data_IF_030317295658
#
_entry.id   IF_030317295658
#
_cell.length_a   1.000
_cell.length_b   1.000
_cell.length_c   1.000
_cell.angle_alpha   90.00
_cell.angle_beta   90.00
_cell.angle_gamma   90.00
#
_symmetry.space_group_name_H-M   'P 1'
#
loop_
_entity.id
_entity.type
_entity.pdbx_description
1 polymer ?
#
# COMPACT_ATOMS: atom_id res chain seq x y z
N UNK A 1 13.74 16.59 -4.99
CA UNK A 1 12.92 16.58 -3.48
C UNK A 1 12.73 17.55 -3.21
N UNK A 2 13.44 18.94 -2.63
CA UNK A 2 13.05 19.91 -1.92
C UNK A 2 12.11 20.41 -2.96
N UNK A 3 11.60 20.22 -4.62
CA UNK A 3 10.87 21.17 -5.09
C UNK A 3 9.18 20.75 -4.38
N UNK A 4 8.95 19.71 -3.83
CA UNK A 4 7.60 18.58 -3.94
C UNK A 4 7.76 18.80 -2.19
N UNK A 5 8.65 19.60 -1.64
CA UNK A 5 8.03 19.81 0.17
C UNK A 5 7.04 21.10 0.25
N UNK A 6 6.53 22.02 -0.78
CA UNK A 6 5.39 22.68 -0.48
C UNK A 6 4.06 21.68 -0.87
N UNK A 7 4.35 20.90 -1.33
CA UNK A 7 2.89 19.73 -1.82
C UNK A 7 2.90 18.92 -0.26
N UNK A 8 3.57 18.79 0.75
CA UNK A 8 3.84 18.32 2.33
C UNK A 8 2.38 18.99 2.76
N UNK A 9 1.86 18.42 3.72
CA UNK A 9 1.12 19.20 4.34
C UNK A 9 1.61 19.91 5.76
N UNK A 10 0.95 21.18 6.35
CA UNK A 10 1.97 21.83 7.25
C UNK A 10 2.48 21.09 7.95
N UNK A 11 2.29 19.85 8.68
CA UNK A 11 2.75 18.97 9.77
C UNK A 11 3.56 18.09 9.07
N UNK A 12 3.73 18.12 7.89
CA UNK A 12 4.96 17.17 7.40
C UNK A 12 5.81 17.59 6.57
N UNK A 13 6.21 18.82 6.23
CA UNK A 13 6.74 19.69 5.71
C UNK A 13 8.27 19.89 6.17
N UNK A 14 8.22 19.56 7.17
CA UNK A 14 9.80 19.88 8.64
C UNK A 14 9.97 18.51 8.65
N UNK A 15 9.02 17.13 8.13
CA UNK A 15 9.40 15.88 8.43
C UNK A 15 10.75 15.34 7.80
N UNK A 16 11.48 14.50 8.04
CA UNK A 16 12.40 13.95 7.03
C UNK A 16 11.71 12.64 6.32
N UNK A 17 12.08 12.17 5.02
CA UNK A 17 11.41 11.35 4.18
C UNK A 17 11.01 9.99 5.49
N UNK A 18 11.62 9.55 6.19
CA UNK A 18 11.35 8.14 6.51
C UNK A 18 10.58 8.51 7.61
N UNK A 19 9.80 9.73 8.18
CA UNK A 19 9.32 10.32 8.77
C UNK A 19 8.24 10.53 8.59
N UNK A 20 7.96 10.46 7.10
CA UNK A 20 6.38 10.57 6.88
C UNK A 20 5.76 9.31 6.91
N UNK A 21 4.29 9.05 7.57
CA UNK A 21 3.30 8.26 7.71
C UNK A 21 2.57 8.83 6.93
N UNK A 22 1.42 7.34 6.90
CA UNK A 22 2.22 5.77 5.76
C UNK A 22 3.45 5.46 5.52
N UNK A 23 3.48 4.70 5.24
CA UNK A 23 4.82 4.45 3.89
C UNK A 23 4.65 4.99 2.76
N UNK A 24 3.16 4.10 2.09
CA UNK A 24 2.58 5.09 1.29
C UNK A 24 2.60 5.98 0.32
N UNK A 25 3.02 7.24 1.62
CA UNK A 25 2.90 8.83 1.56
C UNK A 25 4.24 8.87 1.24
N UNK A 26 5.26 8.01 1.95
CA UNK A 26 6.77 8.30 1.73
C UNK A 26 6.87 8.09 -0.24
N UNK A 27 6.48 6.91 -0.72
CA UNK A 27 6.28 6.86 -1.65
C UNK A 27 5.86 7.30 -2.96
N UNK A 28 4.80 8.03 -2.98
CA UNK A 28 3.96 9.17 -3.02
C UNK A 28 5.07 10.15 -3.59
N UNK A 29 5.90 10.89 -2.22
CA UNK A 29 6.17 12.10 -2.21
C UNK A 29 7.43 11.99 -3.12
N UNK A 30 8.60 10.87 -2.98
CA UNK A 30 9.56 10.16 -3.41
C UNK A 30 9.28 9.88 -5.33
N UNK A 31 8.25 9.07 -5.58
CA UNK A 31 7.66 9.18 -7.03
C UNK A 31 7.20 11.18 -7.77
N UNK A 32 6.91 11.54 -6.74
CA UNK A 32 6.18 13.32 -7.13
C UNK A 32 7.40 13.96 -7.45
N UNK A 33 8.11 13.85 -6.77
CA UNK A 33 9.63 14.54 -6.38
C UNK A 33 10.23 14.37 -8.16
N UNK A 34 10.52 12.83 -8.23
CA UNK A 34 11.00 12.55 -9.46
C UNK A 34 10.47 13.21 -10.34
N UNK A 35 8.47 13.19 -10.42
CA UNK A 35 8.36 13.28 -11.58
C UNK A 35 8.68 14.95 -11.81
N UNK A 36 8.25 16.22 -10.92
CA UNK A 36 8.78 17.47 -10.85
C UNK A 36 10.38 17.36 -11.49
N UNK A 37 11.17 16.84 -11.15
CA UNK A 37 12.23 17.08 -11.46
C UNK A 37 12.57 16.43 -13.05
N UNK A 38 11.82 15.95 -13.85
CA UNK A 38 11.67 14.91 -15.12
C UNK A 38 12.83 13.80 -15.06
N UNK A 39 12.85 13.52 -13.55
CA UNK A 39 13.68 12.12 -13.48
C UNK A 39 12.85 10.77 -13.73
N UNK A 40 12.93 10.04 -14.51
CA UNK A 40 12.13 8.76 -14.21
C UNK A 40 13.22 7.66 -12.72
N UNK A 41 12.33 7.64 -11.93
CA UNK A 41 13.03 6.78 -10.82
C UNK A 41 13.84 5.34 -11.63
N UNK A 42 14.68 5.30 -11.74
CA UNK A 42 15.12 4.23 -12.15
C UNK A 42 14.94 2.96 -11.86
N UNK A 43 14.27 1.96 -13.09
CA UNK A 43 14.04 0.73 -13.29
C UNK A 43 14.75 -0.37 -12.65
N UNK A 44 16.15 -0.01 -12.23
CA UNK A 44 16.88 -0.90 -11.32
C UNK A 44 16.38 -0.98 -10.02
N UNK A 45 15.02 -0.12 -9.51
CA UNK A 45 15.25 0.12 -8.54
C UNK A 45 13.31 -0.92 -7.85
N UNK A 46 13.44 -1.80 -9.27
CA UNK A 46 12.64 -2.66 -8.99
C UNK A 46 12.86 -4.01 -8.09
N UNK A 47 14.33 -4.38 -7.66
CA UNK A 47 14.46 -5.47 -6.94
C UNK A 47 14.64 -5.68 -5.81
N UNK A 48 14.34 -3.79 -4.89
CA UNK A 48 14.03 -3.68 -3.70
C UNK A 48 12.68 -3.75 -3.07
N UNK A 49 12.21 -5.13 -2.99
CA UNK A 49 11.10 -5.80 -2.56
C UNK A 49 10.52 -4.83 -1.31
N UNK A 50 10.93 -3.18 -1.04
CA UNK A 50 10.60 -2.05 -0.60
C UNK A 50 9.52 -1.51 -1.09
N UNK A 51 9.34 -0.75 -1.88
CA UNK A 51 8.58 0.06 -2.61
C UNK A 51 7.10 -0.42 -3.15
N UNK A 52 6.05 -0.06 -2.34
CA UNK A 52 4.91 -0.74 -3.08
C UNK A 52 4.46 0.73 -3.71
N UNK A 53 4.64 0.73 -5.22
CA UNK A 53 4.15 1.87 -5.76
C UNK A 53 2.84 2.63 -5.26
N UNK A 54 2.38 3.28 -5.01
CA UNK A 54 1.24 4.05 -4.78
C UNK A 54 -0.10 3.89 -5.51
N UNK A 55 -1.03 3.17 -4.96
CA UNK A 55 -2.11 3.22 -6.03
C UNK A 55 -2.82 4.43 -7.04
N UNK A 56 -2.15 5.33 -6.17
CA UNK A 56 -2.37 6.66 -7.19
C UNK A 56 -1.55 6.81 -8.61
N UNK A 57 -0.65 6.60 -8.33
CA UNK A 57 0.78 6.45 -9.43
C UNK A 57 0.41 5.37 -10.65
N UNK A 58 -0.21 4.46 -10.00
CA UNK A 58 -1.25 3.25 -10.82
C UNK A 58 -1.97 3.82 -11.79
N UNK A 59 -2.83 3.80 -10.97
CA UNK A 59 -4.05 4.82 -11.82
C UNK A 59 -3.63 6.10 -12.88
N UNK A 60 -2.83 6.74 -12.25
CA UNK A 60 -2.07 8.14 -12.94
C UNK A 60 -1.44 7.75 -14.38
N UNK A 61 -0.60 6.28 -14.40
CA UNK A 61 -0.45 5.22 -15.87
C UNK A 61 -1.35 4.90 -16.73
N UNK A 62 -2.29 4.80 -15.83
CA UNK A 62 -3.86 3.73 -16.64
C UNK A 62 -4.24 5.11 -17.47
N UNK A 63 -4.37 6.52 -17.04
CA UNK A 63 -4.65 7.15 -17.59
C UNK A 63 -4.05 8.21 -18.85
N UNK A 64 -3.22 8.11 -18.21
CA UNK A 64 -1.68 8.50 -19.10
C UNK A 64 -1.61 7.44 -20.31
N UNK A 65 -1.79 6.30 -20.12
CA UNK A 65 -1.81 5.23 -21.36
C UNK A 65 -3.46 5.44 -22.44
N UNK A 66 -4.05 6.40 -22.14
CA UNK A 66 -5.15 6.31 -23.20
C UNK A 66 -5.64 5.19 -23.56
N UNK A 67 -5.08 3.94 -23.24
CA UNK A 67 -5.20 2.48 -24.22
C UNK A 67 -5.46 1.66 -23.18
N UNK A 68 -6.49 1.14 -23.35
CA UNK A 68 -7.02 -0.25 -22.72
C UNK A 68 -6.45 -1.41 -22.61
N UNK A 69 -6.38 -1.69 -23.72
CA UNK A 69 -5.27 -2.74 -24.60
C UNK A 69 -3.90 -2.33 -24.09
N UNK A 70 -3.21 -1.46 -23.91
CA UNK A 70 -1.94 -1.06 -23.32
C UNK A 70 -1.89 -1.15 -22.01
N UNK A 71 -3.14 -0.83 -21.36
CA UNK A 71 -2.93 -0.98 -19.45
C UNK A 71 -3.11 -2.70 -19.44
N UNK A 72 -4.05 -3.31 -20.09
CA UNK A 72 -4.22 -4.54 -19.73
C UNK A 72 -2.94 -5.53 -19.60
N UNK A 73 -1.69 -5.23 -20.76
CA UNK A 73 -0.77 -5.92 -20.76
C UNK A 73 0.17 -5.88 -19.86
N UNK A 74 -0.32 -4.82 -18.56
CA UNK A 74 0.33 -4.49 -17.27
C UNK A 74 -0.59 -4.74 -16.00
N UNK A 75 -0.38 -5.75 -15.31
CA UNK A 75 -1.05 -6.91 -14.57
C UNK A 75 -1.01 -5.62 -12.95
N UNK A 76 -0.07 -4.93 -12.96
CA UNK A 76 -0.20 -4.41 -11.64
C UNK A 76 -0.82 -3.35 -12.02
N UNK A 77 -0.89 -2.19 -13.14
CA UNK A 77 -1.66 -1.03 -13.23
C UNK A 77 -3.21 -1.17 -13.57
N UNK A 78 -3.54 -2.61 -13.95
CA UNK A 78 -4.57 -3.01 -14.32
C UNK A 78 -5.62 -3.34 -12.86
N UNK A 79 -4.50 -3.88 -11.79
CA UNK A 79 -4.96 -4.23 -10.61
C UNK A 79 -5.08 -2.79 -9.90
N UNK A 80 -4.61 -1.54 -10.20
CA UNK A 80 -4.51 -0.45 -9.72
C UNK A 80 -6.06 0.02 -9.96
N UNK A 81 -6.35 0.10 -11.28
CA UNK A 81 -7.39 0.63 -12.00
C UNK A 81 -8.65 -0.21 -11.44
N UNK A 82 -8.32 -1.35 -10.92
CA UNK A 82 -9.63 -2.25 -10.21
C UNK A 82 -9.69 -1.70 -9.10
N UNK A 83 -8.86 -1.51 -8.26
CA UNK A 83 -8.53 -0.50 -7.25
C UNK A 83 -9.39 0.33 -6.81
N UNK A 84 -9.57 1.52 -7.85
CA UNK A 84 -10.12 2.43 -8.24
C UNK A 84 -11.61 2.33 -9.14
N UNK A 85 -11.99 1.28 -9.09
CA UNK A 85 -13.59 0.77 -9.57
C UNK A 85 -13.40 0.85 -11.12
N UNK A 86 -12.41 0.67 -11.90
CA UNK A 86 -12.04 1.11 -13.34
C UNK A 86 -11.31 -0.92 -13.60
N UNK A 87 -12.62 -1.10 -13.96
CA UNK A 87 -12.43 -2.67 -14.17
C UNK A 87 -13.58 -3.32 -14.87
N UNK A 88 -13.45 -4.54 -15.77
CA UNK A 88 -14.25 -5.34 -16.85
C UNK A 88 -15.72 -5.33 -16.71
N UNK A 89 -15.92 -5.38 -14.99
CA UNK A 89 -17.27 -5.68 -14.86
C UNK A 89 -17.72 -4.03 -15.17
N UNK A 90 -17.64 -3.15 -15.54
CA UNK A 90 -18.35 -1.74 -15.91
C UNK A 90 -18.50 -2.09 -17.59
N UNK A 91 -20.13 -1.51 -17.37
CA UNK A 91 -20.24 -1.21 -19.23
C UNK A 91 -19.57 0.19 -19.52
N UNK A 92 -19.22 0.17 -20.63
CA UNK A 92 -18.38 0.79 -21.59
C UNK A 92 -18.58 2.31 -21.57
N UNK A 93 -19.89 2.64 -21.09
CA UNK A 93 -20.53 4.16 -20.57
C UNK A 93 -20.02 4.53 -19.06
N UNK A 94 -19.99 3.65 -18.40
CA UNK A 94 -19.23 3.84 -16.65
C UNK A 94 -17.78 3.67 -16.62
N UNK A 95 -17.36 2.69 -17.52
CA UNK A 95 -15.88 2.38 -17.52
C UNK A 95 -15.55 4.59 -18.56
N UNK A 96 -15.80 5.06 -19.05
CA UNK A 96 -15.78 6.32 -19.77
C UNK A 96 -16.37 7.33 -18.47
N UNK A 97 -17.05 7.41 -17.96
CA UNK A 97 -17.28 8.58 -17.09
C UNK A 97 -16.22 8.44 -15.90
N UNK A 98 -15.77 7.56 -15.25
CA UNK A 98 -15.04 6.90 -14.37
C UNK A 98 -13.92 7.56 -14.61
N UNK A 99 -13.58 7.12 -16.25
CA UNK A 99 -12.01 7.50 -17.20
C UNK A 99 -11.83 9.30 -16.52
N UNK A 100 -12.82 9.44 -17.31
CA UNK A 100 -13.43 11.01 -17.53
C UNK A 100 -12.77 11.87 -16.11
N UNK A 101 -13.51 11.47 -15.05
CA UNK A 101 -13.72 11.58 -14.08
C UNK A 101 -12.39 11.66 -13.05
N UNK A 102 -11.48 10.62 -13.31
CA UNK A 102 -10.38 10.59 -12.50
C UNK A 102 -9.08 11.56 -13.61
N UNK A 103 -9.53 11.54 -14.65
CA UNK A 103 -8.67 12.17 -15.36
C UNK A 103 -8.75 14.14 -15.10
N UNK A 104 -10.36 14.18 -14.64
CA UNK A 104 -10.50 15.71 -14.48
C UNK A 104 -9.88 15.84 -13.06
N UNK A 105 -10.16 14.96 -11.64
CA UNK A 105 -9.70 14.91 -10.79
C UNK A 105 -8.12 15.16 -10.78
N UNK A 106 -7.73 14.47 -11.12
CA UNK A 106 -5.85 14.42 -11.94
C UNK A 106 -5.15 15.39 -12.01
N UNK A 107 -6.24 16.07 -12.88
CA UNK A 107 -6.03 17.89 -13.58
C UNK A 107 -6.28 18.65 -12.34
N UNK A 108 -7.15 18.65 -11.24
CA UNK A 108 -7.25 19.57 -10.56
C UNK A 108 -6.93 19.37 -9.34
N UNK A 109 -6.47 18.35 -9.02
CA UNK A 109 -5.48 17.58 -7.63
C UNK A 109 -4.05 16.92 -7.23
N UNK A 110 -3.43 17.75 -6.44
CA UNK A 110 -2.76 16.91 -5.94
C UNK A 110 -2.44 15.61 -5.38
N UNK A 111 -1.41 15.01 -6.24
CA UNK A 111 -1.34 13.60 -6.25
C UNK A 111 -0.83 13.08 -4.53
N UNK A 112 -0.13 13.86 -3.66
CA UNK A 112 -0.24 13.44 -2.63
C UNK A 112 -1.21 13.54 -1.71
N UNK A 113 -2.37 14.14 -1.82
CA UNK A 113 -3.49 14.51 -1.02
C UNK A 113 -4.39 13.55 -1.69
N UNK A 114 -4.85 13.13 -2.96
CA UNK A 114 -5.36 12.06 -3.83
C UNK A 114 -4.81 10.52 -3.12
N UNK A 115 -3.96 10.29 -2.85
CA UNK A 115 -3.27 8.95 -2.68
C UNK A 115 -3.69 8.90 -0.64
N UNK A 116 -3.28 9.97 -0.67
CA UNK A 116 -4.28 10.26 1.65
C UNK A 116 -5.49 10.48 1.39
N UNK A 117 -6.52 10.81 0.71
CA UNK A 117 -8.15 10.48 0.33
C UNK A 117 -8.33 9.27 0.32
N UNK A 118 -7.63 8.60 -0.39
CA UNK A 118 -7.95 7.35 -0.89
C UNK A 118 -7.60 6.56 0.59
N UNK A 119 -6.90 6.32 1.22
CA UNK A 119 -6.05 5.83 2.03
C UNK A 119 -7.25 6.04 3.64
N UNK A 120 -7.71 7.25 3.67
CA UNK A 120 -8.59 7.44 4.50
C UNK A 120 -10.22 7.63 4.28
N UNK A 121 -10.57 6.47 3.17
CA UNK A 121 -11.73 6.46 3.02
C UNK A 121 -12.42 8.20 2.43
N UNK A 122 -11.84 8.92 2.20
CA UNK A 122 -12.10 10.47 2.12
C UNK A 122 -12.17 10.84 0.93
N UNK A 123 -12.14 10.16 -0.37
CA UNK A 123 -11.61 10.29 -1.73
C UNK A 123 -13.35 11.01 -2.28
N UNK A 124 -14.17 10.12 -1.79
CA UNK A 124 -15.52 11.59 -2.13
C UNK A 124 -15.61 12.72 -1.83
N UNK A 125 -15.05 12.54 -0.46
CA UNK A 125 -15.14 14.18 0.39
C UNK A 125 -14.03 15.16 -0.63
N UNK A 126 -13.55 14.68 -1.07
CA UNK A 126 -11.81 15.38 -1.22
C UNK A 126 -11.73 15.60 -3.00
N UNK A 127 -12.55 14.49 -3.55
CA UNK A 127 -13.11 15.23 -4.99
C UNK A 127 -14.01 15.96 -5.14
N UNK A 128 -14.83 16.38 -4.29
CA UNK A 128 -15.99 17.49 -3.84
C UNK A 128 -15.26 18.92 -3.78
N UNK A 129 -14.54 18.93 -2.84
CA UNK A 129 -13.59 19.80 -2.48
C UNK A 129 -12.66 20.36 -4.05
N UNK A 130 -12.30 19.22 -4.99
CA UNK A 130 -11.52 19.54 -5.86
C UNK A 130 -12.16 20.05 -7.31
N UNK A 131 -13.58 19.04 -7.56
CA UNK A 131 -14.22 19.60 -8.83
C UNK A 131 -15.48 20.33 -8.11
N UNK A 132 -15.61 21.11 -7.21
CA UNK A 132 -16.11 21.71 -6.85
C UNK A 132 -18.28 21.78 -6.98
N UNK A 133 -18.31 21.47 -8.17
CA UNK A 133 -20.15 20.43 -8.41
C UNK A 133 -20.13 19.72 -9.59
N UNK A 134 -19.03 19.43 -10.45
CA UNK A 134 -19.59 18.78 -11.20
C UNK A 134 -19.11 16.71 -11.69
N UNK A 135 -19.57 16.42 -10.54
CA UNK A 135 -18.96 15.09 -10.13
C UNK A 135 -21.08 14.65 -10.11
N UNK A 136 -20.85 14.21 -11.67
CA UNK A 136 -22.03 12.85 -11.45
C UNK A 136 -22.92 12.12 -10.95
N UNK A 137 -23.97 12.25 -10.70
CA UNK A 137 -24.82 11.48 -10.04
C UNK A 137 -24.44 10.05 -10.26
N UNK A 138 -24.04 9.14 -11.17
CA UNK A 138 -23.48 8.21 -11.66
C UNK A 138 -22.10 7.53 -11.17
N UNK A 139 -21.34 8.25 -11.38
CA UNK A 139 -19.93 8.82 -11.03
C UNK A 139 -19.77 8.33 -9.44
N UNK A 140 -20.79 9.13 -8.51
CA UNK A 140 -21.20 8.88 -7.25
C UNK A 140 -21.74 8.08 -6.88
N UNK A 141 -22.22 7.47 -7.11
CA UNK A 141 -22.93 5.74 -7.20
C UNK A 141 -21.92 4.91 -7.42
N UNK A 142 -21.17 5.11 -8.01
CA UNK A 142 -19.98 4.45 -8.51
C UNK A 142 -19.28 3.96 -7.73
N UNK A 143 -18.36 5.75 -7.06
CA UNK A 143 -17.81 5.48 -5.71
C UNK A 143 -18.12 4.99 -4.55
N UNK A 144 -18.95 5.59 -4.16
CA UNK A 144 -20.49 4.76 -3.42
C UNK A 144 -20.28 3.18 -2.84
N UNK A 145 -20.67 2.31 -4.31
CA UNK A 145 -20.53 0.89 -4.47
C UNK A 145 -19.14 0.78 -4.10
N UNK A 146 -17.87 1.22 -4.28
CA UNK A 146 -16.62 1.10 -4.17
C UNK A 146 -16.45 1.18 -2.60
N UNK A 147 -16.77 2.12 -2.16
CA UNK A 147 -16.51 2.10 -0.27
C UNK A 147 -16.83 1.43 0.00
N UNK A 148 -18.30 0.98 0.07
CA UNK A 148 -19.16 -0.42 0.73
C UNK A 148 -18.37 -1.73 0.52
N UNK A 149 -17.74 -1.79 -1.00
CA UNK A 149 -17.13 -3.18 -1.37
C UNK A 149 -15.48 -2.78 -0.55
N UNK A 150 -14.85 -1.32 -0.82
CA UNK A 150 -13.36 -1.80 0.35
C UNK A 150 -13.59 -2.07 1.46
N UNK A 151 -14.54 -1.27 2.17
CA UNK A 151 -14.67 -1.21 3.63
C UNK A 151 -15.43 -3.27 4.21
N UNK A 152 -15.86 -3.46 3.52
CA UNK A 152 -16.27 -5.11 3.44
C UNK A 152 -15.03 -6.25 3.18
N UNK A 153 -14.05 -5.66 2.59
CA UNK A 153 -13.02 -6.22 2.31
C UNK A 153 -12.00 -6.20 3.53
N UNK A 154 -12.40 -4.93 3.89
CA UNK A 154 -10.83 -4.72 5.28
C UNK A 154 -11.57 -5.10 6.12
N UNK A 155 -12.99 -5.03 6.84
CA UNK A 155 -13.40 -6.08 7.66
C UNK A 155 -13.19 -7.15 8.13
N UNK A 156 -13.65 -7.86 6.76
CA UNK A 156 -12.84 -9.24 6.24
C UNK A 156 -11.52 -9.71 6.85
N UNK A 157 -10.71 -9.06 6.63
CA UNK A 157 -9.13 -8.76 6.76
C UNK A 157 -9.06 -8.87 8.41
N UNK A 158 -9.61 -7.62 8.72
CA UNK A 158 -9.61 -7.62 10.25
C UNK A 158 -9.38 -8.33 11.22
N UNK A 159 -11.28 -9.18 11.17
CA UNK A 159 -11.58 -10.19 11.84
C UNK A 159 -10.34 -11.30 11.82
N UNK A 160 -10.11 -11.55 10.08
CA UNK A 160 -9.41 -12.94 10.19
C UNK A 160 -7.65 -12.67 10.91
N UNK A 161 -7.14 -11.14 11.43
CA UNK A 161 -6.19 -11.30 12.04
C UNK A 161 -6.42 -11.21 13.80
N UNK A 162 -8.02 -10.76 13.64
CA UNK A 162 -8.50 -10.99 14.99
C UNK A 162 -8.59 -12.60 15.65
N UNK A 163 -8.90 -13.57 14.86
CA UNK A 163 -9.20 -14.89 15.07
C UNK A 163 -7.60 -15.58 15.07
N UNK A 164 -6.14 -15.08 14.37
CA UNK A 164 -5.13 -15.74 14.50
C UNK A 164 -4.25 -14.66 15.65
N UNK A 165 -4.62 -14.96 16.65
CA UNK A 165 -3.49 -14.46 17.86
C UNK A 165 -2.87 -15.91 18.13
N UNK A 166 -1.57 -16.13 18.28
CA UNK A 166 -0.42 -17.15 18.35
C UNK A 166 -0.98 -17.71 19.82
N UNK A 167 -1.42 -18.71 19.55
CA UNK A 167 -1.36 -19.88 20.96
C UNK A 167 0.10 -20.01 21.25
N UNK A 168 0.96 -19.18 21.91
CA UNK A 168 2.36 -19.23 22.63
C UNK A 168 1.37 -19.47 23.58
N UNK A 169 0.59 -21.03 23.68
CA UNK A 169 0.44 -22.00 24.81
C UNK A 169 2.01 -21.99 26.17
N UNK A 170 2.10 -21.26 26.96
CA UNK A 170 3.09 -21.85 27.91
C UNK A 170 2.99 -23.34 28.34
N UNK A 171 4.51 -23.93 28.65
CA UNK A 171 4.55 -25.40 28.83
C UNK A 171 4.18 -25.27 30.37
N UNK A 172 2.79 -26.17 30.98
CA UNK A 172 2.52 -26.58 32.11
C UNK A 172 3.97 -27.49 32.91
N UNK A 173 4.24 -26.54 33.53
CA UNK A 173 5.01 -27.44 34.35
C UNK A 173 4.01 -28.46 35.45
N UNK A 174 4.36 -29.14 36.00
CA UNK A 174 4.40 -29.83 36.66
C UNK A 174 3.10 -31.31 36.95
N UNK A 175 3.01 -32.62 37.16
CA UNK A 175 3.92 -33.39 38.25
C UNK A 175 3.79 -35.03 37.79
N UNK A 176 4.85 -34.98 37.68
CA UNK A 176 5.05 -36.57 38.26
C UNK A 176 4.68 -38.28 37.87
N UNK A 177 4.56 -38.93 37.19
CA UNK A 177 5.17 -40.26 37.46
C UNK A 177 6.08 -40.99 36.24
N UNK A 178 7.66 -41.09 36.76
CA UNK A 178 7.61 -42.84 37.13
C UNK A 178 8.02 -43.49 36.09
N UNK A 179 9.08 -43.56 35.77
CA UNK A 179 9.82 -44.96 35.45
C UNK A 179 11.20 -45.07 34.45
N UNK A 180 12.26 -45.89 34.81
CA UNK A 180 13.48 -45.90 33.95
C UNK A 180 14.95 -44.99 35.01
N UNK A 181 15.27 -45.44 35.73
CA UNK A 181 16.16 -46.43 35.80
C UNK A 181 17.45 -46.08 34.59
N UNK A 182 18.94 -45.57 35.01
CA UNK A 182 20.28 -46.40 35.57
C UNK A 182 20.54 -45.90 34.38
N UNK A 183 21.93 -45.50 34.33
CA UNK A 183 23.37 -45.77 34.38
C UNK A 183 24.09 -44.59 33.82
N UNK A 184 24.99 -44.17 34.75
CA UNK A 184 26.67 -44.04 34.68
C UNK A 184 26.75 -42.89 34.08
N UNK A 185 27.27 -41.94 34.89
CA UNK A 185 28.88 -41.52 35.48
C UNK A 185 29.96 -41.91 34.10
N UNK A 186 30.83 -40.54 34.31
CA UNK A 186 32.37 -40.70 33.80
C UNK A 186 31.93 -40.06 32.41
N UNK A 187 32.52 -38.92 32.48
CA UNK A 187 34.57 -38.46 32.52
C UNK A 187 34.47 -36.54 32.44
N UNK A 188 34.27 -36.35 33.21
CA UNK A 188 34.86 -35.24 33.90
C UNK A 188 37.12 -35.29 33.69
N UNK A 189 37.42 -34.69 32.79
CA UNK A 189 38.93 -34.33 32.89
C UNK A 189 39.70 -34.65 32.43
N UNK A 190 40.15 -34.03 31.02
CA UNK A 190 41.73 -34.72 30.93
C UNK A 190 42.23 -32.87 29.55
N UNK A 191 42.42 -32.58 30.59
CA UNK A 191 44.12 -31.41 29.38
C UNK A 191 43.72 -30.79 28.57
N UNK A 192 44.14 -29.70 28.45
CA UNK A 192 45.38 -29.00 28.68
C UNK A 192 46.55 -29.09 27.45
N UNK A 193 46.28 -28.23 26.64
CA UNK A 193 48.10 -27.65 26.52
C UNK A 193 47.59 -27.45 24.46
N UNK A 194 48.21 -25.58 24.37
CA UNK A 194 49.27 -25.22 23.97
C UNK A 194 49.36 -25.71 22.63
N UNK A 195 49.66 -24.72 21.60
CA UNK A 195 50.14 -23.48 22.20
C UNK A 195 51.03 -23.96 20.41
N UNK A 196 51.60 -22.58 19.55
CA UNK A 196 52.23 -22.49 18.22
C UNK A 196 53.84 -23.99 17.64
N UNK A 197 53.24 -24.04 16.46
CA UNK A 197 54.49 -23.83 15.82
C UNK A 197 54.06 -22.99 13.96
#
# INVERSE_FOLDING_TARGET
>A
MDDARPYLRGEDKDKSLHQLQPSSKQDCFVFFACTLQNCTPNPGWDNLDVWERPLVWGLCRYIALDDVIAAASLPAVEATAEAFGIGPHLNTGDWLQLYEFYGELWAAADPLRLQEAWETDTLLEFSKDCLRTRIDSRVYSLQAELDVSRRRVQDRVSQRKATEAPHQAAPPAAETKEKLEEKEQEEEKETAKGGRT
#
